data_IF_480349243220
#
_entry.id   IF_480349243220
#
_cell.length_a   1.000
_cell.length_b   1.000
_cell.length_c   1.000
_cell.angle_alpha   90.00
_cell.angle_beta   90.00
_cell.angle_gamma   90.00
#
_symmetry.space_group_name_H-M   'P 1'
#
loop_
_entity.id
_entity.type
_entity.pdbx_description
1 polymer ?
#
# COMPACT_ATOMS: atom_id res chain seq x y z
N UNK A 1 -20.23 -12.64 1.19
CA UNK A 1 -19.88 -11.84 2.42
C UNK A 1 -18.03 -12.22 2.84
N UNK A 2 -17.51 -10.81 2.72
CA UNK A 2 -15.85 -11.33 2.87
C UNK A 2 -15.60 -10.91 4.02
N UNK A 3 -15.18 -11.65 5.20
CA UNK A 3 -14.87 -11.35 7.02
C UNK A 3 -14.09 -10.50 6.79
N UNK A 4 -13.59 -9.28 7.43
CA UNK A 4 -12.84 -8.26 7.70
C UNK A 4 -11.65 -9.14 7.99
N UNK A 5 -11.19 -10.20 8.69
CA UNK A 5 -10.10 -10.87 9.40
C UNK A 5 -9.36 -11.28 8.30
N UNK A 6 -9.64 -11.10 7.24
CA UNK A 6 -8.73 -11.86 6.23
C UNK A 6 -7.14 -10.60 5.78
N UNK A 7 -6.36 -11.41 5.47
CA UNK A 7 -5.04 -10.94 5.53
C UNK A 7 -4.44 -11.21 3.99
N UNK A 8 -4.57 -10.09 3.08
CA UNK A 8 -3.78 -10.05 1.83
C UNK A 8 -2.56 -9.60 1.93
N UNK A 9 -1.78 -9.78 0.32
CA UNK A 9 -0.56 -9.08 0.08
C UNK A 9 -0.78 -8.11 -0.07
N UNK A 10 0.55 -7.42 -0.04
CA UNK A 10 0.40 -5.62 -0.66
C UNK A 10 0.05 -5.63 -1.85
N UNK A 11 0.13 -7.15 -2.94
CA UNK A 11 -0.17 -6.46 -4.16
C UNK A 11 -1.86 -6.48 -4.14
N UNK A 12 -2.41 -7.79 -3.72
CA UNK A 12 -4.28 -7.54 -3.51
C UNK A 12 -4.27 -6.38 -2.72
N UNK A 13 -3.46 -5.79 -1.52
CA UNK A 13 -3.70 -4.47 -1.11
C UNK A 13 -4.01 -3.18 -1.56
N UNK A 14 -3.21 -3.45 -2.80
CA UNK A 14 -2.67 -2.24 -3.78
C UNK A 14 -3.64 -2.19 -4.78
N UNK A 15 -4.43 -3.08 -5.21
CA UNK A 15 -5.21 -3.30 -5.98
C UNK A 15 -6.87 -3.17 -5.07
N UNK A 16 -7.12 -3.83 -4.00
CA UNK A 16 -8.40 -3.16 -3.20
C UNK A 16 -8.52 -1.66 -3.04
N UNK A 17 -6.97 -1.08 -2.69
CA UNK A 17 -6.91 0.45 -2.64
C UNK A 17 -7.05 1.11 -3.62
N UNK A 18 -6.49 0.74 -5.19
CA UNK A 18 -6.89 1.13 -5.88
C UNK A 18 -5.39 2.41 -5.99
N UNK A 19 -3.95 2.14 -5.52
CA UNK A 19 -2.71 2.37 -5.12
C UNK A 19 -1.84 1.40 -5.52
N UNK A 20 -0.89 2.13 -5.90
CA UNK A 20 0.79 1.13 -6.34
C UNK A 20 1.54 0.83 -4.88
N UNK A 21 1.71 -0.58 -4.81
CA UNK A 21 2.72 -1.39 -4.13
C UNK A 21 3.39 -0.57 -3.38
N UNK A 22 4.11 0.51 -4.12
CA UNK A 22 5.14 1.77 -3.98
C UNK A 22 4.25 2.83 -2.69
N UNK A 23 3.26 2.96 -2.88
CA UNK A 23 2.44 3.77 -1.89
C UNK A 23 2.60 3.00 -0.46
N UNK A 24 1.89 1.76 -0.90
CA UNK A 24 2.09 1.03 0.28
C UNK A 24 3.28 0.88 0.82
N UNK A 25 4.31 0.70 0.33
CA UNK A 25 5.51 0.53 1.08
C UNK A 25 5.96 2.19 1.83
N UNK A 26 5.18 3.08 1.13
CA UNK A 26 5.46 4.55 1.57
C UNK A 26 4.65 4.54 2.95
N UNK A 27 3.29 3.83 3.05
CA UNK A 27 2.52 3.88 3.88
C UNK A 27 3.28 3.21 5.12
N UNK A 28 3.57 1.78 5.07
CA UNK A 28 4.08 0.89 5.84
C UNK A 28 5.39 1.69 6.61
N UNK A 29 6.24 2.90 5.73
CA UNK A 29 7.70 3.21 6.25
C UNK A 29 7.20 4.33 6.97
N UNK A 30 5.79 4.95 6.78
CA UNK A 30 5.36 5.80 7.26
C UNK A 30 4.72 5.63 8.36
N UNK A 31 4.32 4.13 8.90
CA UNK A 31 3.41 4.13 10.06
C UNK A 31 2.33 4.04 10.12
N UNK A 32 1.23 4.33 8.24
CA UNK A 32 0.22 4.82 8.37
C UNK A 32 -0.47 3.48 8.72
N UNK A 33 -0.20 1.75 7.93
CA UNK A 33 0.09 0.38 7.76
C UNK A 33 0.73 -0.19 8.07
N UNK A 34 -0.18 -0.90 8.90
CA UNK A 34 0.69 -2.18 9.86
C UNK A 34 0.75 -3.67 8.60
N UNK A 35 2.13 -3.58 9.15
CA UNK A 35 2.80 -4.97 7.52
C UNK A 35 2.84 -5.80 8.94
N UNK A 36 1.77 -7.10 8.58
CA UNK A 36 1.80 -8.51 9.58
C UNK A 36 3.31 -9.58 8.90
N UNK A 37 4.07 -9.18 9.65
CA UNK A 37 5.21 -10.06 9.20
C UNK A 37 4.11 -12.11 9.39
N UNK A 38 4.32 -12.82 8.43
CA UNK A 38 4.15 -14.05 8.83
C UNK A 38 5.12 -14.85 9.28
N UNK A 39 5.39 -16.07 9.81
CA UNK A 39 6.32 -17.00 10.36
C UNK A 39 7.44 -17.28 9.22
N UNK A 40 6.91 -16.86 7.88
CA UNK A 40 7.40 -17.07 6.84
C UNK A 40 7.90 -15.71 6.16
N UNK A 41 7.96 -14.74 6.81
CA UNK A 41 9.03 -13.56 6.49
C UNK A 41 8.10 -12.93 5.44
N UNK A 42 6.78 -13.39 5.26
CA UNK A 42 5.70 -12.28 4.05
C UNK A 42 5.10 -11.58 4.57
N UNK A 43 4.64 -10.25 4.36
CA UNK A 43 4.25 -9.25 4.37
C UNK A 43 2.74 -9.80 3.90
N UNK A 44 1.79 -9.49 5.35
CA UNK A 44 0.89 -9.50 4.98
C UNK A 44 -0.46 -8.26 5.87
N UNK A 45 -1.56 -7.84 4.59
CA UNK A 45 -1.78 -6.32 5.41
C UNK A 45 -3.56 -7.37 5.65
N UNK A 46 -3.83 -6.26 6.82
CA UNK A 46 -5.31 -6.45 7.08
C UNK A 46 -6.09 -6.32 6.33
N UNK A 47 -7.24 -5.88 5.44
CA UNK A 47 -8.70 -5.22 5.27
C UNK A 47 -8.76 -4.55 5.67
N UNK A 48 -9.19 -4.52 7.14
CA UNK A 48 -9.72 -3.61 8.35
C UNK A 48 -8.88 -2.01 8.29
N UNK A 49 -7.35 -2.23 8.47
CA UNK A 49 -6.10 -1.82 8.53
C UNK A 49 -5.96 -0.47 7.05
N UNK A 50 -6.53 -1.08 5.90
CA UNK A 50 -6.21 -0.39 4.61
C UNK A 50 -7.20 0.45 4.71
N UNK A 51 -8.82 0.04 5.16
CA UNK A 51 -9.85 0.95 5.40
C UNK A 51 -9.81 1.79 6.42
N UNK A 52 -9.09 1.65 7.54
CA UNK A 52 -8.76 2.53 8.49
C UNK A 52 -8.10 3.84 7.77
N UNK A 53 -7.03 3.65 7.32
CA UNK A 53 -6.19 4.54 6.37
C UNK A 53 -7.61 5.35 5.70
N UNK A 54 -7.65 6.92 6.22
CA UNK A 54 -8.09 7.16 5.39
C UNK A 54 -7.35 8.55 4.71
N UNK A 55 -7.25 8.43 3.64
CA UNK A 55 -6.45 8.93 2.89
C UNK A 55 -6.51 9.23 1.61
N UNK A 56 -7.30 10.44 1.42
CA UNK A 56 -8.04 10.97 0.25
C UNK A 56 -7.53 11.30 -0.56
N UNK A 57 -6.43 11.09 -0.91
CA UNK A 57 -5.17 11.77 -1.54
C UNK A 57 -5.22 10.36 -2.94
N UNK A 58 -5.96 10.28 -3.11
CA UNK A 58 -5.90 9.42 -4.69
C UNK A 58 -5.66 10.09 -6.29
N UNK A 59 -4.26 10.81 -5.95
CA UNK A 59 -3.34 11.67 -6.76
C UNK A 59 -2.70 9.96 -7.38
N UNK A 60 -3.65 9.78 -8.77
CA UNK A 60 -2.33 9.00 -9.71
C UNK A 60 -1.57 10.22 -9.76
N UNK A 61 -0.28 9.58 -9.46
CA UNK A 61 1.00 10.04 -9.64
C UNK A 61 1.87 9.44 -10.86
N UNK A 62 1.04 10.24 -11.70
CA UNK A 62 1.64 9.69 -13.27
C UNK A 62 2.51 10.87 -13.63
N UNK A 63 3.46 11.60 -13.35
CA UNK A 63 4.88 11.99 -13.77
C UNK A 63 6.09 11.14 -13.19
N UNK A 64 6.99 10.71 -13.71
CA UNK A 64 8.49 10.36 -13.89
C UNK A 64 8.85 11.23 -14.50
N UNK A 65 9.33 12.68 -14.08
CA UNK A 65 10.29 14.02 -15.24
C UNK A 65 11.28 13.32 -15.18
N UNK A 66 12.28 12.59 -16.21
CA UNK A 66 13.20 12.41 -16.52
C UNK A 66 14.01 14.07 -16.38
N UNK A 67 14.55 14.42 -15.73
CA UNK A 67 15.20 15.48 -15.39
C UNK A 67 16.76 15.19 -16.30
N UNK A 68 17.12 15.90 -17.70
CA UNK A 68 18.25 15.53 -18.43
C UNK A 68 18.86 16.10 -17.68
N UNK A 69 20.08 16.07 -17.20
CA UNK A 69 21.13 17.13 -16.66
C UNK A 69 21.74 17.85 -17.65
N UNK A 70 22.02 18.99 -18.00
CA UNK A 70 22.32 19.84 -18.87
C UNK A 70 24.10 19.88 -18.69
N UNK A 71 24.84 19.14 -19.64
CA UNK A 71 26.37 19.89 -19.80
C UNK A 71 27.09 19.95 -18.99
#
# INVERSE_FOLDING_TARGET
>A
MHRLEDSIQIGEAAKLRGVSIDTLRRWEKSGKIQALRTEGGHRRYRVADLLKVDNPHFRYTVIYARVSTPD
#
